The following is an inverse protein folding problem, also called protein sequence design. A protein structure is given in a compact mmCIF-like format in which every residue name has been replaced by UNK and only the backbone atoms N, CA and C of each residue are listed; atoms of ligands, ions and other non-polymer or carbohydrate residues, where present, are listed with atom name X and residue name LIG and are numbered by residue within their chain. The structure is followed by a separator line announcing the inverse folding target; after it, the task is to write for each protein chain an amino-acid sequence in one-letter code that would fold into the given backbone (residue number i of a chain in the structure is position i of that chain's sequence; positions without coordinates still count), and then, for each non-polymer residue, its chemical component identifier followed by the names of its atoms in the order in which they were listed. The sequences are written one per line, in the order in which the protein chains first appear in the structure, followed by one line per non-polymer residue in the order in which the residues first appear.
data_IF_691613591911
#
_entry.id   IF_691613591911
#
_cell.length_a   1.000
_cell.length_b   1.000
_cell.length_c   1.000
_cell.angle_alpha   90.00
_cell.angle_beta   90.00
_cell.angle_gamma   90.00
#
_symmetry.space_group_name_H-M   'P 1'
#
loop_
_entity.id
_entity.type
_entity.pdbx_description
1 polymer ?
#
# COMPACT_ATOMS: atom_id res chain seq x y z
N UNK A 1 19.13 6.27 8.90
CA UNK A 1 18.50 4.72 8.90
C UNK A 1 17.27 4.51 8.21
N UNK A 2 16.49 5.82 8.49
CA UNK A 2 14.72 5.60 7.78
C UNK A 2 15.04 6.03 6.54
N UNK A 3 15.65 7.08 6.50
CA UNK A 3 16.18 7.47 4.82
C UNK A 3 16.56 6.21 4.01
N UNK A 4 17.51 5.37 4.09
CA UNK A 4 18.52 4.67 3.49
C UNK A 4 17.49 3.53 3.34
N UNK A 5 16.62 3.01 4.00
CA UNK A 5 15.14 2.73 3.81
C UNK A 5 14.57 2.95 3.41
N UNK A 6 13.96 4.50 2.81
CA UNK A 6 13.48 4.78 1.64
C UNK A 6 13.79 4.80 0.10
N UNK A 7 15.36 4.99 0.42
CA UNK A 7 16.34 4.31 -0.62
C UNK A 7 15.81 2.93 -1.24
N UNK A 8 16.01 2.31 -0.49
CA UNK A 8 15.81 1.14 -0.82
C UNK A 8 14.28 0.42 -1.28
N UNK A 9 13.73 0.85 -0.49
CA UNK A 9 12.38 0.94 -0.99
C UNK A 9 12.11 1.29 -2.39
N UNK A 10 12.62 2.30 -2.47
CA UNK A 10 12.75 2.99 -3.91
C UNK A 10 13.28 2.49 -5.17
N UNK A 11 14.34 2.04 -4.55
CA UNK A 11 15.03 0.88 -5.81
C UNK A 11 14.38 -0.42 -6.03
N UNK A 12 13.94 -1.21 -5.08
CA UNK A 12 13.22 -2.19 -5.02
C UNK A 12 11.62 -1.73 -5.93
N UNK A 13 11.21 -0.52 -6.32
CA UNK A 13 10.01 -0.70 -6.50
C UNK A 13 9.99 -0.13 -8.31
N UNK A 14 11.40 0.91 -8.32
CA UNK A 14 11.70 0.92 -9.73
C UNK A 14 12.65 -0.55 -10.14
N UNK A 15 13.20 -1.33 -9.66
CA UNK A 15 13.48 -2.71 -10.34
C UNK A 15 12.11 -3.40 -10.62
N UNK A 16 11.34 -3.39 -9.87
CA UNK A 16 9.85 -4.04 -10.07
C UNK A 16 9.10 -3.24 -11.55
N UNK A 17 9.51 -2.19 -11.96
CA UNK A 17 8.74 -1.64 -12.79
C UNK A 17 9.48 -1.57 -13.83
N UNK A 18 11.08 -2.18 -13.81
CA UNK A 18 11.86 -2.15 -15.38
C UNK A 18 11.58 -3.35 -15.67
N UNK A 19 11.30 -4.49 -14.51
CA UNK A 19 11.26 -5.74 -14.52
C UNK A 19 9.47 -5.80 -15.60
N UNK A 20 8.33 -5.20 -15.26
CA UNK A 20 7.32 -5.85 -15.52
C UNK A 20 6.53 -5.17 -16.92
N UNK A 21 7.30 -4.03 -16.68
CA UNK A 21 6.81 -3.10 -17.95
C UNK A 21 7.15 -3.51 -19.33
N UNK A 22 8.59 -3.75 -19.49
CA UNK A 22 8.72 -4.02 -20.68
C UNK A 22 7.68 -5.60 -21.35
N UNK A 23 7.17 -6.36 -20.40
CA UNK A 23 6.70 -7.73 -20.42
C UNK A 23 5.27 -7.36 -20.92
N UNK A 24 4.41 -6.15 -20.65
CA UNK A 24 3.60 -5.69 -20.94
C UNK A 24 2.90 -5.26 -22.24
N UNK A 25 2.68 -5.77 -23.09
CA UNK A 25 2.09 -5.26 -24.10
C UNK A 25 1.69 -4.21 -24.58
N UNK A 26 1.62 -3.38 -25.58
CA UNK A 26 1.27 -1.91 -26.24
C UNK A 26 -0.21 -2.35 -26.45
N UNK A 27 -0.93 -2.88 -26.22
CA UNK A 27 -2.27 -3.11 -26.37
C UNK A 27 -2.79 -3.25 -24.87
N UNK A 28 -2.09 -3.88 -23.96
CA UNK A 28 -2.55 -3.91 -22.53
C UNK A 28 -2.84 -2.43 -21.51
N UNK A 29 -3.16 -1.44 -22.12
CA UNK A 29 -3.16 0.16 -21.39
C UNK A 29 -4.36 -0.41 -20.11
N UNK A 30 -5.34 -1.28 -19.90
CA UNK A 30 -5.83 -1.25 -18.07
C UNK A 30 -4.61 -1.83 -17.53
N UNK A 31 -4.13 -3.17 -18.09
CA UNK A 31 -3.26 -3.82 -16.96
C UNK A 31 -1.77 -2.61 -16.75
N UNK A 32 -1.37 -1.69 -17.57
CA UNK A 32 0.15 -0.65 -17.41
C UNK A 32 -1.14 -0.33 -16.30
N UNK A 33 -2.50 0.93 -16.43
CA UNK A 33 -2.48 1.41 -15.42
C UNK A 33 -2.61 0.83 -14.16
N UNK A 34 -3.61 -0.42 -14.48
CA UNK A 34 -3.86 -1.27 -12.95
C UNK A 34 -1.94 -1.75 -12.42
N UNK A 35 -1.13 -1.99 -12.75
CA UNK A 35 0.09 -1.83 -12.42
C UNK A 35 0.74 -0.72 -11.64
N UNK A 36 0.50 0.92 -12.55
CA UNK A 36 1.20 1.92 -11.85
C UNK A 36 0.31 2.10 -10.70
N UNK A 37 -0.92 1.82 -10.48
CA UNK A 37 -1.78 2.69 -9.71
C UNK A 37 -1.11 1.75 -8.46
N UNK A 38 -1.56 0.46 -8.49
CA UNK A 38 -1.48 -0.63 -7.44
C UNK A 38 0.34 -0.26 -7.29
N UNK A 39 1.65 -0.09 -7.86
CA UNK A 39 2.67 -0.19 -7.20
C UNK A 39 2.99 0.75 -6.81
N UNK A 40 2.00 2.48 -7.31
CA UNK A 40 2.68 3.21 -6.56
C UNK A 40 1.56 3.28 -5.08
N UNK A 41 0.35 2.86 -5.13
CA UNK A 41 -0.25 2.44 -3.90
C UNK A 41 0.85 1.64 -3.01
N UNK A 42 1.56 0.72 -3.08
CA UNK A 42 2.12 0.09 -2.75
C UNK A 42 3.23 0.40 -1.98
N UNK A 43 4.24 1.70 -2.84
CA UNK A 43 5.03 2.31 -2.36
C UNK A 43 4.91 2.96 -1.21
N UNK A 44 3.65 4.20 -1.62
CA UNK A 44 3.33 4.84 -0.63
C UNK A 44 2.87 4.24 1.12
N UNK A 45 2.30 3.35 0.69
CA UNK A 45 2.22 2.23 1.62
C UNK A 45 3.30 1.96 2.68
N UNK A 46 4.35 1.43 2.07
CA UNK A 46 5.54 1.51 2.48
C UNK A 46 6.18 2.42 3.46
N UNK A 47 6.18 3.42 3.07
CA UNK A 47 6.37 5.25 3.17
C UNK A 47 5.80 4.90 4.60
N UNK A 48 4.93 5.10 4.13
CA UNK A 48 3.39 6.16 5.30
C UNK A 48 3.83 4.57 6.73
N UNK A 49 3.63 3.38 6.53
CA UNK A 49 4.08 2.69 7.90
C UNK A 49 5.59 2.77 8.24
N UNK A 50 6.59 3.24 7.15
CA UNK A 50 7.94 3.29 7.96
C UNK A 50 8.18 4.87 8.92
N UNK A 51 7.40 5.54 8.51
CA UNK A 51 7.09 6.73 9.35
C UNK A 51 6.02 6.59 10.47
N UNK A 52 4.79 6.25 10.48
CA UNK A 52 3.83 5.70 11.24
C UNK A 52 3.37 4.31 11.40
N UNK A 53 4.42 3.33 12.25
CA UNK A 53 4.40 2.02 12.16
C UNK A 53 3.04 1.55 12.95
N UNK A 54 2.75 2.16 13.68
CA UNK A 54 1.36 1.99 14.76
C UNK A 54 -0.05 2.62 13.91
N UNK A 55 0.11 2.92 12.70
CA UNK A 55 -1.33 3.25 12.17
C UNK A 55 -2.42 1.76 11.85
N UNK A 56 -3.36 2.41 12.62
CA UNK A 56 -4.58 1.18 12.79
C UNK A 56 -4.85 0.28 11.80
N UNK A 57 -4.93 -0.82 11.21
CA UNK A 57 -4.69 -1.85 10.58
C UNK A 57 -6.23 -1.60 10.03
N UNK A 58 -6.61 -2.40 9.07
CA UNK A 58 -7.96 -2.78 8.59
C UNK A 58 -9.25 -3.11 9.82
N UNK A 59 -8.59 -3.99 10.50
CA UNK A 59 -9.00 -4.50 11.64
C UNK A 59 -9.60 -3.88 12.83
N UNK A 60 -8.32 -3.15 13.31
CA UNK A 60 -8.63 -1.74 14.10
C UNK A 60 -9.78 -0.93 13.47
N UNK A 61 -9.52 -0.62 12.16
CA UNK A 61 -10.71 0.11 11.98
C UNK A 61 -12.01 -0.22 11.88
N UNK A 62 -12.34 -1.67 11.79
CA UNK A 62 -13.63 -2.29 11.43
C UNK A 62 -14.03 -2.58 13.41
N UNK A 63 -13.05 -2.91 14.21
CA UNK A 63 -13.55 -2.41 15.95
C UNK A 63 -13.85 -0.99 15.80
N UNK A 64 -12.87 0.14 15.74
CA UNK A 64 -13.78 1.37 16.16
C UNK A 64 -14.51 1.25 15.26
N UNK A 65 -15.47 0.87 14.27
CA UNK A 65 -16.56 0.82 13.84
C UNK A 65 -17.60 0.75 14.66
N UNK A 66 -17.64 -0.75 14.90
CA UNK A 66 -18.75 -1.93 15.22
C UNK A 66 -18.40 -1.94 16.95
N UNK A 67 -17.32 -1.59 17.59
CA UNK A 67 -17.45 -1.54 19.14
C UNK A 67 -18.58 -0.36 20.16
N UNK A 68 -18.53 0.61 18.77
CA UNK A 68 -20.02 1.89 19.63
C UNK A 68 -21.56 0.90 19.54
N UNK A 69 -21.16 0.03 18.58
CA UNK A 69 -23.17 -0.71 17.70
C UNK A 69 -22.72 -1.75 18.93
N UNK A 70 -21.78 -2.45 19.24
CA UNK A 70 -22.06 -3.59 20.51
C UNK A 70 -22.04 -3.10 21.36
N UNK A 71 -21.64 -1.89 22.43
CA UNK A 71 -22.06 -0.91 23.27
C UNK A 71 -23.30 -1.03 23.49
N UNK A 72 -24.21 -0.62 22.42
CA UNK A 72 -25.72 -0.24 22.58
C UNK A 72 -26.60 -1.28 22.30
N UNK A 73 -25.93 -2.37 22.22
CA UNK A 73 -26.72 -3.59 22.11
C UNK A 73 -26.59 -4.72 23.56
N UNK A 74 -25.47 -4.19 24.12
CA UNK A 74 -25.39 -5.14 25.22
C UNK A 74 -26.35 -4.12 26.42
N UNK A 75 -26.90 -3.56 26.50
CA UNK A 75 -27.91 -2.64 27.13
C UNK A 75 -29.22 -3.34 27.02
#
# INVERSE_FOLDING_TARGET
MKWITVIGITVCVVLIFLYEWPKMDRNQKKEKAAFVILTTMGWLLAILLLFFPDMPGPTQMIDMLFKPLGKMLEK
#
